data_IF_972421946681
#
_entry.id   IF_972421946681
#
_cell.length_a   1.000
_cell.length_b   1.000
_cell.length_c   1.000
_cell.angle_alpha   90.00
_cell.angle_beta   90.00
_cell.angle_gamma   90.00
#
_symmetry.space_group_name_H-M   'P 1'
#
loop_
_entity.id
_entity.type
_entity.pdbx_description
1 polymer ?
#
# COMPACT_ATOMS: atom_id res chain seq x y z
N UNK A 1 4.33 -15.35 18.53
CA UNK A 1 3.80 -14.26 18.42
C UNK A 1 4.40 -12.90 18.61
N UNK A 2 4.83 -12.28 20.27
CA UNK A 2 5.52 -11.20 20.13
C UNK A 2 6.92 -11.49 19.28
N UNK A 3 7.95 -11.88 18.79
CA UNK A 3 8.82 -12.27 18.17
C UNK A 3 8.41 -11.58 16.46
N UNK A 4 7.37 -12.26 16.27
CA UNK A 4 6.96 -12.28 14.62
C UNK A 4 6.48 -10.17 14.43
N UNK A 5 6.11 -9.87 15.57
CA UNK A 5 5.36 -8.38 15.50
C UNK A 5 7.00 -7.44 15.69
N UNK A 6 7.85 -7.73 16.74
CA UNK A 6 8.94 -7.10 15.98
C UNK A 6 9.87 -7.11 15.39
N UNK A 7 9.80 -8.59 14.69
CA UNK A 7 10.87 -8.72 13.71
C UNK A 7 9.72 -8.04 12.55
N UNK A 8 8.28 -8.40 11.82
CA UNK A 8 7.97 -6.78 11.19
C UNK A 8 7.76 -5.88 10.88
N UNK A 9 8.00 -4.65 12.54
CA UNK A 9 8.23 -4.07 12.33
C UNK A 9 9.91 -3.36 12.19
N UNK A 10 10.67 -4.56 12.52
CA UNK A 10 12.36 -4.27 12.54
C UNK A 10 11.90 -4.30 10.63
N UNK A 11 11.70 -5.21 9.96
CA UNK A 11 11.79 -5.96 8.57
C UNK A 11 11.11 -4.06 7.56
N UNK A 12 10.14 -3.80 8.68
CA UNK A 12 9.20 -2.37 7.55
C UNK A 12 9.98 -1.31 8.01
N UNK A 13 10.84 -1.27 8.72
CA UNK A 13 12.03 -0.07 9.11
C UNK A 13 13.47 -0.08 8.08
N UNK A 14 14.06 -1.78 7.63
CA UNK A 14 14.56 -1.89 6.97
C UNK A 14 14.42 -1.09 5.80
N UNK A 15 13.00 -1.95 5.54
CA UNK A 15 12.63 -1.55 3.55
C UNK A 15 12.41 -0.20 3.57
N UNK A 16 11.71 0.72 4.48
CA UNK A 16 11.49 2.21 4.59
C UNK A 16 13.24 2.92 4.37
N UNK A 17 14.42 2.36 5.22
CA UNK A 17 15.12 2.82 5.36
C UNK A 17 15.95 2.68 3.37
N UNK A 18 15.85 1.46 3.25
CA UNK A 18 16.23 1.08 1.48
C UNK A 18 15.79 1.67 0.58
N UNK A 19 14.52 2.45 0.87
CA UNK A 19 13.35 3.15 0.17
C UNK A 19 14.19 5.02 -0.32
N UNK A 20 14.43 5.15 0.92
CA UNK A 20 14.87 6.26 1.64
C UNK A 20 16.15 6.62 0.72
N UNK A 21 17.37 5.59 0.67
CA UNK A 21 18.52 5.63 0.20
C UNK A 21 18.00 5.76 -1.58
N UNK A 22 17.38 4.59 -1.75
CA UNK A 22 17.35 4.76 -3.77
C UNK A 22 16.72 5.92 -3.94
N UNK A 23 15.46 6.10 -3.78
CA UNK A 23 14.83 7.77 -4.02
C UNK A 23 15.90 8.73 -3.90
N UNK A 24 16.42 8.90 -2.85
CA UNK A 24 17.99 9.82 -2.87
C UNK A 24 18.50 9.84 -3.87
N UNK A 25 19.01 8.55 -4.30
CA UNK A 25 19.90 8.20 -5.44
C UNK A 25 19.26 9.06 -6.63
N UNK A 26 18.01 8.03 -6.89
CA UNK A 26 17.60 8.52 -8.14
C UNK A 26 17.31 9.86 -8.37
N UNK A 27 16.32 11.03 -7.46
CA UNK A 27 16.38 12.10 -7.01
C UNK A 27 17.65 12.91 -7.46
N UNK A 28 18.87 12.69 -6.98
CA UNK A 28 20.01 13.13 -6.63
C UNK A 28 20.71 13.37 -8.42
N UNK A 29 20.70 12.19 -8.81
CA UNK A 29 21.27 12.02 -10.08
C UNK A 29 20.19 13.20 -11.61
N UNK A 30 18.85 13.10 -11.00
CA UNK A 30 18.03 13.82 -12.13
C UNK A 30 18.03 15.22 -11.54
N UNK A 31 18.44 15.98 -10.69
CA UNK A 31 18.66 16.97 -10.04
C UNK A 31 20.01 17.78 -10.98
N UNK A 32 21.02 16.57 -10.44
CA UNK A 32 22.59 16.86 -11.05
C UNK A 32 22.03 16.81 -12.73
N UNK A 33 21.44 16.66 -13.45
CA UNK A 33 22.04 15.89 -14.81
C UNK A 33 20.80 17.43 -14.79
N UNK A 34 19.99 18.21 -14.30
CA UNK A 34 19.12 19.45 -14.96
C UNK A 34 20.26 20.71 -13.84
N UNK A 35 21.26 20.37 -13.80
CA UNK A 35 22.69 21.08 -13.30
C UNK A 35 22.10 22.03 -12.21
N UNK A 36 20.98 21.79 -11.02
CA UNK A 36 20.47 22.17 -10.11
C UNK A 36 21.46 22.33 -8.70
N UNK A 37 22.88 22.15 -9.15
CA UNK A 37 24.12 22.43 -8.18
C UNK A 37 24.24 21.73 -7.01
N UNK A 38 24.64 22.35 -5.59
CA UNK A 38 25.24 22.04 -4.50
C UNK A 38 23.75 21.76 -4.04
N UNK A 39 22.46 22.17 -4.36
CA UNK A 39 21.08 22.08 -3.60
C UNK A 39 20.73 20.52 -4.18
N UNK A 40 20.98 19.70 -4.90
CA UNK A 40 20.54 18.25 -5.90
C UNK A 40 20.54 17.54 -4.27
N UNK A 41 21.35 17.78 -3.30
CA UNK A 41 21.44 16.39 -2.56
C UNK A 41 19.91 17.28 -1.26
N UNK A 42 20.64 18.03 -1.14
CA UNK A 42 18.87 18.73 -0.01
C UNK A 42 17.75 18.48 -0.76
N UNK A 43 17.90 18.86 -1.80
CA UNK A 43 16.00 18.61 -2.89
C UNK A 43 16.04 16.95 -2.53
N UNK A 44 16.66 16.07 -3.20
CA UNK A 44 16.75 14.88 -2.87
C UNK A 44 16.29 14.03 -1.80
N UNK A 45 17.18 14.36 -0.57
CA UNK A 45 16.44 14.30 0.85
C UNK A 45 15.38 14.45 1.45
N UNK A 46 14.71 15.96 0.83
CA UNK A 46 13.51 16.41 1.04
C UNK A 46 12.67 15.82 0.67
N UNK A 47 12.48 15.08 -0.68
CA UNK A 47 11.79 14.61 -1.64
C UNK A 47 11.80 13.11 -1.15
N UNK A 48 12.62 12.74 -0.50
CA UNK A 48 12.64 11.34 -0.24
C UNK A 48 11.78 10.77 1.03
N UNK A 49 12.58 11.75 1.58
CA UNK A 49 11.68 11.59 3.22
C UNK A 49 10.19 12.16 3.01
N UNK A 50 9.85 12.62 2.59
CA UNK A 50 8.38 13.07 2.23
C UNK A 50 7.50 12.63 1.50
N UNK A 51 8.12 11.60 0.98
CA UNK A 51 7.72 10.96 0.07
C UNK A 51 7.14 9.71 1.05
N UNK A 52 8.46 9.04 1.32
CA UNK A 52 8.69 7.72 2.27
C UNK A 52 7.19 7.81 3.34
N UNK A 53 7.30 9.24 4.02
CA UNK A 53 6.22 9.39 5.23
C UNK A 53 5.23 9.76 4.86
N UNK A 54 5.00 10.18 3.21
CA UNK A 54 3.11 10.24 2.82
C UNK A 54 2.93 9.24 2.57
N UNK A 55 3.75 8.07 1.77
CA UNK A 55 3.42 6.80 1.87
C UNK A 55 3.13 5.52 2.51
N UNK A 56 4.11 5.99 3.62
CA UNK A 56 3.17 5.30 5.03
C UNK A 56 1.89 6.00 5.41
N UNK A 57 1.58 7.10 5.42
CA UNK A 57 0.37 7.79 6.33
C UNK A 57 -0.48 7.33 5.66
N UNK A 58 -0.48 7.53 4.20
CA UNK A 58 -1.44 7.43 3.32
C UNK A 58 -1.78 5.94 2.79
N UNK A 59 -0.70 4.91 3.29
CA UNK A 59 -0.65 3.55 2.09
C UNK A 59 -2.36 2.98 2.27
N UNK A 60 -2.85 2.46 3.41
CA UNK A 60 -4.48 2.48 3.18
C UNK A 60 -5.39 2.94 2.01
N UNK A 61 -5.12 4.27 1.91
CA UNK A 61 -5.72 4.83 0.93
C UNK A 61 -5.21 4.64 -0.23
N UNK A 62 -4.00 4.71 -0.50
CA UNK A 62 -3.51 4.20 -1.68
C UNK A 62 -4.01 2.54 -2.24
N UNK A 63 -3.36 2.08 -1.34
CA UNK A 63 -4.10 0.10 -1.49
C UNK A 63 -5.13 0.78 -1.97
N UNK A 64 -6.07 0.83 -1.03
CA UNK A 64 -7.54 0.54 -1.85
C UNK A 64 -8.07 2.09 -2.91
N UNK A 65 -7.54 2.70 -3.49
CA UNK A 65 -7.76 3.63 -4.74
C UNK A 65 -7.26 2.51 -5.57
N UNK A 66 -6.09 1.90 -5.30
CA UNK A 66 -5.20 0.74 -6.73
C UNK A 66 -6.31 0.01 -6.77
N UNK A 67 -6.80 -0.73 -5.91
CA UNK A 67 -7.95 -1.39 -6.21
C UNK A 67 -8.96 -1.43 -6.23
N UNK A 68 -9.43 -0.08 -6.61
CA UNK A 68 -10.75 0.15 -6.74
C UNK A 68 -12.04 -0.29 -5.71
N UNK A 69 -11.04 -0.36 -4.57
CA UNK A 69 -12.17 -0.46 -3.11
C UNK A 69 -13.05 0.83 -2.71
N UNK A 70 -14.40 0.03 -2.77
CA UNK A 70 -15.43 1.27 -2.59
C UNK A 70 -15.98 0.63 -1.10
N UNK A 71 -16.51 1.39 0.00
CA UNK A 71 -17.18 1.00 1.25
C UNK A 71 -18.05 -0.09 0.87
N UNK A 72 -18.23 -1.18 1.85
CA UNK A 72 -19.71 -2.01 1.54
C UNK A 72 -20.48 -1.61 1.23
N UNK A 73 -21.81 -1.70 0.85
CA UNK A 73 -23.39 -2.05 0.55
C UNK A 73 -23.51 -2.11 1.79
N UNK A 74 -25.16 -1.63 2.24
CA UNK A 74 -26.16 -2.02 3.05
C UNK A 74 -26.03 -3.61 3.33
N UNK A 75 -26.04 -4.18 2.28
CA UNK A 75 -26.58 -5.64 2.01
C UNK A 75 -25.16 -6.36 2.29
N UNK A 76 -24.20 -6.13 1.51
CA UNK A 76 -22.57 -6.60 2.05
C UNK A 76 -21.91 -6.45 3.26
N UNK A 77 -22.67 -5.31 3.80
CA UNK A 77 -22.10 -5.15 5.19
C UNK A 77 -22.93 -5.91 6.53
N UNK A 78 -24.26 -6.13 6.13
CA UNK A 78 -24.63 -6.83 7.16
C UNK A 78 -24.06 -8.26 7.23
N UNK A 79 -23.49 -8.80 5.90
CA UNK A 79 -23.31 -10.54 6.08
C UNK A 79 -21.96 -10.45 6.85
N UNK A 80 -20.85 -9.24 6.50
CA UNK A 80 -19.41 -8.77 6.75
C UNK A 80 -19.07 -8.64 8.26
N UNK A 81 -20.19 -7.10 8.49
CA UNK A 81 -20.28 -7.08 9.99
C UNK A 81 -20.92 -7.95 11.40
N UNK A 82 -21.69 -8.65 10.79
CA UNK A 82 -21.83 -9.74 11.87
C UNK A 82 -20.59 -10.81 12.08
N UNK A 83 -20.12 -11.17 10.61
CA UNK A 83 -18.78 -11.86 11.29
C UNK A 83 -17.55 -11.57 11.68
N UNK A 84 -17.49 -9.99 11.19
CA UNK A 84 -16.20 -9.42 12.28
C UNK A 84 -16.86 -8.79 13.29
N UNK A 85 -17.70 -9.12 13.88
CA UNK A 85 -18.64 -8.77 15.06
C UNK A 85 -18.33 -10.06 16.34
N UNK A 86 -18.46 -10.98 15.37
CA UNK A 86 -18.27 -12.49 16.62
C UNK A 86 -16.58 -13.00 16.52
N UNK A 87 -15.81 -12.72 15.32
CA UNK A 87 -14.67 -12.84 15.40
C UNK A 87 -13.88 -11.90 15.91
N UNK A 88 -14.18 -10.29 16.31
CA UNK A 88 -13.70 -9.19 17.06
C UNK A 88 -13.60 -9.88 18.75
N UNK A 89 -14.41 -10.80 19.46
CA UNK A 89 -14.51 -11.29 20.43
C UNK A 89 -13.35 -12.18 20.99
N UNK A 90 -12.74 -12.66 19.90
CA UNK A 90 -11.45 -13.40 20.17
C UNK A 90 -10.66 -13.21 19.93
N UNK A 91 -10.47 -12.17 19.09
CA UNK A 91 -9.18 -11.42 17.89
C UNK A 91 -8.06 -11.27 18.73
N UNK A 92 -8.70 -9.76 19.72
CA UNK A 92 -7.83 -9.13 20.84
C UNK A 92 -6.93 -7.84 19.95
N UNK A 93 -8.01 -7.94 19.00
CA UNK A 93 -7.41 -6.58 18.47
C UNK A 93 -8.03 -5.35 18.74
N UNK A 94 -7.19 -3.97 19.04
CA UNK A 94 -7.95 -3.15 20.08
C UNK A 94 -8.91 -2.07 18.98
N UNK A 95 -8.86 -2.46 17.95
CA UNK A 95 -10.16 -1.14 16.80
C UNK A 95 -10.93 -2.84 15.54
N UNK A 96 -12.07 -2.03 15.52
CA UNK A 96 -12.74 -3.18 14.65
C UNK A 96 -12.31 -2.72 13.69
N UNK A 97 -11.77 -3.65 12.24
CA UNK A 97 -11.44 -2.94 10.86
C UNK A 97 -12.23 -2.75 10.19
N UNK A 98 -11.97 -1.40 9.22
CA UNK A 98 -12.95 -1.20 8.22
C UNK A 98 -13.39 -1.84 7.10
N UNK A 99 -14.34 -2.42 6.76
CA UNK A 99 -14.75 -2.74 5.46
C UNK A 99 -14.78 -2.21 4.37
N UNK A 100 -14.28 -2.50 3.48
CA UNK A 100 -14.50 -2.40 1.51
C UNK A 100 -14.53 -3.49 0.81
N UNK A 101 -15.27 -3.40 0.04
CA UNK A 101 -15.64 -4.32 -1.24
C UNK A 101 -14.72 -3.81 -2.58
N UNK A 102 -14.41 -4.77 -3.43
CA UNK A 102 -13.53 -4.67 -4.56
C UNK A 102 -14.47 -5.14 -5.59
N UNK A 103 -15.20 -4.58 -6.76
CA UNK A 103 -15.55 -5.13 -7.37
C UNK A 103 -15.06 -5.76 -8.83
N UNK A 104 -15.25 -7.33 -8.05
CA UNK A 104 -14.00 -8.10 -9.04
C UNK A 104 -14.67 -9.69 -8.50
N UNK A 105 -14.32 -10.26 -9.98
CA UNK A 105 -15.21 -11.92 -9.77
C UNK A 105 -14.18 -12.80 -9.56
N UNK A 106 -12.77 -12.66 -9.38
CA UNK A 106 -11.77 -13.57 -9.28
C UNK A 106 -12.27 -13.36 -7.28
N UNK A 107 -12.24 -14.68 -6.58
CA UNK A 107 -12.61 -14.87 -5.31
C UNK A 107 -11.66 -14.28 -4.41
N UNK A 108 -11.17 -12.88 -4.21
CA UNK A 108 -9.77 -12.98 -3.36
C UNK A 108 -10.18 -12.02 -1.95
N UNK A 109 -9.21 -11.83 -0.66
CA UNK A 109 -9.73 -10.87 0.52
C UNK A 109 -8.15 -10.87 0.07
N UNK A 110 -8.16 -9.49 1.51
CA UNK A 110 -7.09 -8.94 1.98
C UNK A 110 -7.11 -7.82 2.96
N UNK A 111 -6.27 -7.64 4.15
CA UNK A 111 -5.71 -6.83 4.50
C UNK A 111 -4.75 -6.14 4.35
N UNK A 112 -4.78 -4.55 4.75
CA UNK A 112 -3.89 -3.48 4.52
C UNK A 112 -3.84 -2.38 5.84
N UNK A 113 -2.99 -1.66 5.73
CA UNK A 113 -2.92 -0.89 6.99
C UNK A 113 -1.73 -0.59 7.62
N UNK A 114 -1.10 0.54 8.26
CA UNK A 114 0.19 0.74 8.60
C UNK A 114 -0.21 0.46 9.67
N UNK A 115 -1.15 -0.39 10.68
CA UNK A 115 -1.41 -0.73 12.43
C UNK A 115 -2.50 -1.09 12.51
N UNK A 116 -3.04 -2.13 13.38
CA UNK A 116 -3.57 -2.91 13.79
C UNK A 116 -5.30 -1.63 14.06
N UNK A 117 -4.84 -0.65 14.70
CA UNK A 117 -5.71 0.75 14.33
C UNK A 117 -6.18 1.40 13.26
N UNK A 118 -5.78 1.44 12.42
CA UNK A 118 -5.91 1.54 10.98
C UNK A 118 -5.93 0.33 9.82
N UNK A 119 -6.01 -0.59 10.20
CA UNK A 119 -6.42 -1.77 9.73
C UNK A 119 -7.59 -1.61 8.54
N UNK A 120 -7.89 -2.05 7.31
CA UNK A 120 -8.82 -2.30 6.88
C UNK A 120 -8.55 -3.70 6.08
N UNK A 121 -10.29 -4.23 6.04
CA UNK A 121 -9.98 -5.99 5.17
C UNK A 121 -11.08 -5.35 3.85
N UNK A 122 -10.35 -5.64 2.95
CA UNK A 122 -11.18 -5.75 1.38
C UNK A 122 -11.51 -7.12 1.04
N UNK A 123 -12.60 -7.44 0.31
CA UNK A 123 -13.35 -8.87 -0.01
C UNK A 123 -13.52 -8.22 -1.38
N UNK A 124 -13.58 -9.07 -2.25
CA UNK A 124 -14.26 -8.73 -3.77
C UNK A 124 -15.69 -9.33 -3.91
N UNK A 125 -16.45 -8.62 -4.61
CA UNK A 125 -17.76 -9.95 -5.15
C UNK A 125 -17.84 -10.79 -5.39
N UNK A 126 -17.08 -11.81 -5.99
CA UNK A 126 -16.65 -12.87 -6.13
C UNK A 126 -16.44 -13.74 -4.62
N UNK A 127 -15.90 -13.24 -3.99
CA UNK A 127 -16.00 -13.69 -2.70
C UNK A 127 -17.21 -14.26 -1.91
N UNK A 128 -17.35 -13.07 -2.20
CA UNK A 128 -19.20 -12.88 -1.04
C UNK A 128 -19.82 -13.97 -1.90
N UNK A 129 -20.07 -13.84 -3.33
CA UNK A 129 -21.24 -14.91 -3.51
C UNK A 129 -20.82 -16.02 -3.68
N UNK A 130 -19.35 -16.34 -3.62
CA UNK A 130 -18.64 -18.37 -3.96
C UNK A 130 -18.41 -18.67 -2.77
N UNK A 131 -18.64 -17.79 -1.84
CA UNK A 131 -18.49 -18.53 -0.49
C UNK A 131 -19.10 -18.31 0.43
N UNK A 132 -20.10 -19.65 1.52
CA UNK A 132 -20.75 -19.50 2.58
C UNK A 132 -20.40 -18.71 3.88
N UNK A 133 -21.12 -18.37 4.81
CA UNK A 133 -20.96 -17.95 6.05
C UNK A 133 -19.77 -17.95 6.59
N UNK A 134 -19.57 -19.90 6.77
CA UNK A 134 -18.67 -20.22 8.08
C UNK A 134 -17.27 -20.30 7.02
N UNK A 135 -17.07 -20.51 5.93
CA UNK A 135 -15.94 -19.93 5.04
C UNK A 135 -15.40 -19.09 4.76
N UNK A 136 -16.61 -17.77 5.03
CA UNK A 136 -16.31 -16.56 4.40
C UNK A 136 -15.29 -16.10 6.11
N UNK A 137 -16.09 -16.65 7.20
CA UNK A 137 -15.51 -16.51 8.64
C UNK A 137 -14.28 -17.04 9.05
N UNK A 138 -13.90 -17.87 8.15
CA UNK A 138 -12.28 -18.80 8.25
C UNK A 138 -11.64 -17.70 7.46
N UNK A 139 -11.86 -16.75 6.19
CA UNK A 139 -11.05 -15.68 5.30
C UNK A 139 -11.01 -14.88 6.09
N UNK A 140 -12.04 -14.10 6.14
CA UNK A 140 -11.71 -12.99 7.62
C UNK A 140 -11.09 -13.54 8.87
N UNK A 141 -11.21 -14.15 9.36
CA UNK A 141 -10.57 -14.32 10.56
C UNK A 141 -8.58 -14.66 10.28
N UNK A 142 -8.75 -15.49 9.22
CA UNK A 142 -7.27 -14.91 8.65
C UNK A 142 -6.76 -13.98 8.23
N UNK A 143 -7.36 -12.78 7.63
CA UNK A 143 -7.23 -11.91 7.24
C UNK A 143 -6.45 -11.06 8.77
N UNK A 144 -7.58 -11.11 9.72
CA UNK A 144 -7.54 -10.80 11.13
C UNK A 144 -6.06 -10.76 11.85
N UNK A 145 -6.09 -12.36 11.53
CA UNK A 145 -4.23 -12.70 12.24
C UNK A 145 -3.25 -11.84 11.60
N UNK A 146 -3.14 -11.72 10.27
CA UNK A 146 -1.93 -10.66 9.76
C UNK A 146 -1.93 -9.26 10.24
N UNK A 147 -3.62 -8.35 10.79
CA UNK A 147 -3.52 -7.61 11.32
C UNK A 147 -2.78 -7.24 12.19
N UNK A 148 -3.23 -8.20 13.10
CA UNK A 148 -2.80 -8.92 14.70
C UNK A 148 -1.40 -8.82 14.80
N UNK A 149 -0.70 -9.46 13.77
CA UNK A 149 1.18 -9.82 13.73
C UNK A 149 1.65 -8.70 13.04
N UNK A 150 1.46 -7.69 12.58
CA UNK A 150 1.69 -6.11 12.11
C UNK A 150 2.33 -7.14 10.60
N UNK A 151 1.61 -8.01 9.81
CA UNK A 151 1.73 -8.47 8.63
C UNK A 151 1.22 -7.47 7.15
N UNK A 152 0.28 -7.04 7.64
CA UNK A 152 -0.15 -6.02 6.92
C UNK A 152 0.70 -4.34 6.65
N UNK A 153 1.14 -3.90 8.09
CA UNK A 153 2.49 -3.00 7.71
C UNK A 153 3.43 -3.23 6.60
N UNK A 154 4.31 -4.59 6.73
CA UNK A 154 4.99 -4.77 5.50
C UNK A 154 4.68 -4.89 4.43
N UNK A 155 3.49 -5.81 3.88
CA UNK A 155 2.80 -5.57 2.54
C UNK A 155 2.53 -4.79 2.19
N UNK A 156 1.62 -3.61 3.19
CA UNK A 156 1.13 -2.66 2.66
C UNK A 156 2.28 -1.25 1.95
N UNK A 157 3.21 -1.43 2.86
CA UNK A 157 4.99 -0.23 2.53
C UNK A 157 5.53 -0.88 1.16
N UNK A 158 5.48 -2.26 1.19
CA UNK A 158 6.15 -2.69 -0.13
C UNK A 158 5.25 -2.01 -1.11
N UNK A 159 3.81 -2.50 -1.31
CA UNK A 159 2.75 -2.00 -2.27
C UNK A 159 3.08 -0.79 -2.48
N UNK A 160 3.14 -0.24 -1.97
CA UNK A 160 2.99 1.51 -1.61
C UNK A 160 4.76 1.90 -3.08
N UNK A 161 5.34 1.43 -1.92
CA UNK A 161 7.00 1.39 -3.01
C UNK A 161 7.24 1.38 -4.33
N UNK A 162 6.91 -0.33 -3.86
CA UNK A 162 6.63 -0.68 -5.62
C UNK A 162 6.15 0.18 -6.51
N UNK A 163 4.37 0.71 -6.50
CA UNK A 163 3.77 1.99 -7.05
C UNK A 163 4.77 2.82 -7.18
N UNK A 164 4.91 3.33 -6.64
CA UNK A 164 5.86 4.87 -6.70
C UNK A 164 7.63 4.87 -7.30
N UNK A 165 8.01 3.32 -7.04
CA UNK A 165 9.26 2.95 -8.58
C UNK A 165 8.94 2.67 -9.43
N UNK A 166 7.56 2.20 -9.76
CA UNK A 166 7.16 2.27 -11.04
C UNK A 166 6.15 3.55 -11.83
N UNK A 167 5.53 4.09 -10.72
CA UNK A 167 5.39 5.93 -11.21
C UNK A 167 6.11 6.65 -12.12
N UNK A 168 7.51 6.79 -10.95
CA UNK A 168 9.03 7.62 -11.44
C UNK A 168 9.52 6.42 -12.44
N UNK A 169 9.69 5.46 -12.89
CA UNK A 169 9.78 4.37 -14.00
C UNK A 169 9.28 5.31 -15.15
N UNK A 170 8.10 5.45 -15.71
CA UNK A 170 7.12 5.45 -16.28
C UNK A 170 7.23 7.28 -16.57
N UNK A 171 7.52 7.98 -15.59
CA UNK A 171 7.42 9.17 -15.38
C UNK A 171 8.81 9.58 -16.45
N UNK A 172 10.22 9.09 -16.07
CA UNK A 172 11.36 9.13 -16.53
C UNK A 172 11.27 8.90 -17.96
N UNK A 173 10.84 7.48 -18.12
CA UNK A 173 10.43 7.04 -20.15
C UNK A 173 10.41 7.91 -20.73
N UNK A 174 8.84 8.34 -20.50
CA UNK A 174 8.38 9.87 -20.77
C UNK A 174 9.02 10.88 -21.11
N UNK A 175 9.72 11.06 -20.25
CA UNK A 175 10.80 12.47 -20.23
C UNK A 175 11.68 12.25 -21.16
N UNK A 176 12.57 11.31 -21.01
CA UNK A 176 13.30 10.41 -22.61
C UNK A 176 12.94 10.41 -23.91
N UNK A 177 11.85 10.03 -23.64
CA UNK A 177 10.87 9.85 -24.98
C UNK A 177 10.40 11.19 -26.09
N UNK A 178 10.08 12.46 -25.33
CA UNK A 178 9.51 13.20 -25.67
C UNK A 178 10.84 14.54 -25.64
N UNK A 179 12.14 14.52 -24.92
CA UNK A 179 13.11 15.21 -24.96
C UNK A 179 14.03 14.97 -26.24
N UNK A 180 13.79 13.49 -26.56
CA UNK A 180 14.76 12.72 -27.77
C UNK A 180 14.10 13.36 -29.01
N UNK A 181 12.22 13.41 -28.82
CA UNK A 181 11.66 13.84 -30.21
C UNK A 181 11.98 15.66 -30.43
N UNK A 182 12.16 16.48 -29.54
CA UNK A 182 12.77 17.50 -29.49
C UNK A 182 13.88 18.22 -30.40
N UNK A 183 14.79 17.47 -30.06
CA UNK A 183 15.99 17.84 -31.16
C UNK A 183 15.98 17.33 -32.43
N UNK A 184 15.53 16.50 -33.06
CA UNK A 184 15.13 16.04 -34.24
C UNK A 184 14.11 17.28 -35.16
N UNK A 185 13.73 17.90 -34.62
CA UNK A 185 12.99 19.27 -34.94
C UNK A 185 13.81 20.51 -35.14
N UNK A 186 15.27 20.45 -34.79
CA UNK A 186 16.14 21.76 -34.71
C UNK A 186 17.05 21.62 -35.68
N UNK A 187 16.71 20.52 -36.24
CA UNK A 187 18.22 20.36 -37.42
C UNK A 187 17.77 20.24 -38.65
N UNK A 188 16.34 20.52 -39.18
CA UNK A 188 16.22 20.47 -40.30
C UNK A 188 15.73 22.03 -40.69
#
# INVERSE_FOLDING_TARGET
MFENIKRNKIESGIIVSIFILVITLIVYYICNALELGTFSIVIALIFSIGSAWGSYYYSDKIVLSLNKARPATKAEDLKLVNILDALMISSGLPVKPRLYVVDDMQPNAFATGRNPQNAVICVTTGLLEKLDYYELEGVIAHEMSHIKNYDIRLSCVVSVMVGFIVMLSDLFSRTLFWGGLKDRDSES
#
